data_IF_853901283997
#
_entry.id   IF_853901283997
#
_cell.length_a   1.000
_cell.length_b   1.000
_cell.length_c   1.000
_cell.angle_alpha   90.00
_cell.angle_beta   90.00
_cell.angle_gamma   90.00
#
_symmetry.space_group_name_H-M   'P 1'
#
loop_
_entity.id
_entity.type
_entity.pdbx_description
1 polymer ?
#
# COMPACT_ATOMS: atom_id res chain seq x y z
N UNK A 1 -0.38 20.39 5.36
CA UNK A 1 0.67 21.45 5.25
C UNK A 1 0.57 21.85 6.88
N UNK A 2 -0.84 22.21 7.40
CA UNK A 2 -0.13 22.76 8.90
C UNK A 2 -0.19 21.67 10.31
N UNK A 3 -0.49 20.41 9.42
CA UNK A 3 -0.21 18.89 10.26
C UNK A 3 0.82 18.86 10.15
N UNK A 4 1.80 18.86 9.60
CA UNK A 4 3.15 18.68 8.93
C UNK A 4 4.00 19.27 10.19
N UNK A 5 3.54 20.41 10.64
CA UNK A 5 4.56 21.30 11.49
C UNK A 5 4.50 21.21 13.05
N UNK A 6 4.12 20.06 13.54
CA UNK A 6 4.02 20.34 15.04
C UNK A 6 4.24 18.33 15.09
N UNK A 7 5.79 18.42 15.01
CA UNK A 7 6.40 17.41 15.26
C UNK A 7 5.82 16.65 16.39
N UNK A 8 5.12 17.12 17.45
CA UNK A 8 4.54 16.56 18.71
C UNK A 8 3.14 15.27 18.08
N UNK A 9 2.54 15.48 16.88
CA UNK A 9 1.41 15.08 16.24
C UNK A 9 2.44 13.58 15.94
N UNK A 10 3.66 13.65 15.17
CA UNK A 10 3.90 13.08 14.60
C UNK A 10 4.66 11.59 15.61
N UNK A 11 5.50 12.46 16.81
CA UNK A 11 5.50 11.52 17.79
C UNK A 11 4.56 11.01 18.86
N UNK A 12 3.31 10.93 18.43
CA UNK A 12 1.95 10.38 19.14
C UNK A 12 1.69 9.00 18.28
N UNK A 13 2.24 9.20 16.46
CA UNK A 13 1.57 8.85 15.67
C UNK A 13 2.57 7.50 15.57
N UNK A 14 4.00 7.87 15.65
CA UNK A 14 4.85 6.44 15.89
C UNK A 14 4.40 5.82 16.95
N UNK A 15 4.35 6.51 18.06
CA UNK A 15 3.90 5.60 19.55
C UNK A 15 2.82 5.16 19.47
N UNK A 16 1.82 5.15 18.86
CA UNK A 16 0.49 4.80 18.11
C UNK A 16 0.70 3.34 17.45
N UNK A 17 1.73 3.60 16.43
CA UNK A 17 2.51 2.32 15.59
C UNK A 17 3.16 1.88 16.37
N UNK A 18 3.91 1.82 17.16
CA UNK A 18 4.48 1.21 18.00
C UNK A 18 3.68 0.16 18.98
N UNK A 19 2.73 0.74 19.62
CA UNK A 19 1.77 -0.01 20.31
C UNK A 19 0.75 -1.12 19.55
N UNK A 20 0.59 -0.42 18.36
CA UNK A 20 0.02 -1.46 17.27
C UNK A 20 0.62 -3.10 17.04
N UNK A 21 2.44 -2.60 16.82
CA UNK A 21 3.27 -3.63 16.70
C UNK A 21 3.02 -4.54 17.89
N UNK A 22 2.81 -4.03 18.99
CA UNK A 22 3.17 -4.56 20.23
C UNK A 22 1.99 -5.62 20.53
N UNK A 23 0.57 -4.93 19.94
CA UNK A 23 -0.66 -5.48 20.50
C UNK A 23 -0.85 -6.76 19.34
N UNK A 24 -0.33 -7.36 18.21
CA UNK A 24 -0.45 -7.82 17.39
C UNK A 24 0.51 -8.71 17.39
N UNK A 25 1.47 -8.80 17.91
CA UNK A 25 2.83 -9.40 18.50
C UNK A 25 4.02 -9.37 17.35
N UNK A 26 3.75 -8.28 16.68
CA UNK A 26 4.81 -8.00 16.13
C UNK A 26 6.20 -7.48 15.84
N UNK A 27 6.51 -7.85 17.39
CA UNK A 27 8.08 -6.93 17.81
C UNK A 27 9.31 -7.62 17.32
N UNK A 28 9.03 -8.81 16.94
CA UNK A 28 9.89 -9.33 16.43
C UNK A 28 10.59 -9.39 14.44
N UNK A 29 8.95 -8.74 13.90
CA UNK A 29 9.58 -8.46 12.94
C UNK A 29 9.30 -7.23 12.25
N UNK A 30 8.57 -6.15 13.37
CA UNK A 30 8.93 -4.66 12.70
C UNK A 30 9.37 -3.52 13.91
N UNK A 31 9.01 -2.95 13.77
CA UNK A 31 9.87 -1.71 15.16
C UNK A 31 9.25 -0.08 14.29
N UNK A 32 8.46 0.67 15.37
CA UNK A 32 9.07 1.82 15.05
C UNK A 32 9.77 2.79 16.11
N UNK A 33 10.68 4.05 16.18
CA UNK A 33 11.62 4.21 16.78
C UNK A 33 10.86 4.55 18.18
N UNK A 34 11.69 4.29 19.45
CA UNK A 34 11.42 5.46 20.40
C UNK A 34 11.36 6.86 20.72
N UNK A 35 10.61 7.39 20.79
CA UNK A 35 10.31 8.92 21.37
C UNK A 35 11.19 9.45 22.36
N UNK A 36 11.84 10.49 22.57
CA UNK A 36 12.96 10.55 23.30
C UNK A 36 11.72 12.63 23.52
N UNK A 37 10.93 12.43 24.32
CA UNK A 37 9.81 13.61 24.68
C UNK A 37 10.44 14.54 25.21
N UNK A 38 11.64 14.30 26.30
CA UNK A 38 12.54 15.27 27.01
C UNK A 38 13.36 16.12 25.98
N UNK A 39 13.77 15.31 24.76
CA UNK A 39 14.05 16.29 23.63
C UNK A 39 13.63 17.06 22.74
N UNK A 40 12.09 16.80 22.71
CA UNK A 40 11.42 16.55 21.26
C UNK A 40 10.48 18.04 21.69
N UNK A 41 10.46 18.79 20.56
CA UNK A 41 9.45 19.92 20.34
C UNK A 41 8.54 19.98 19.47
N UNK A 42 7.68 21.09 19.08
CA UNK A 42 7.10 21.24 18.04
C UNK A 42 8.11 21.26 16.85
N UNK A 43 9.19 21.56 16.99
CA UNK A 43 9.67 21.94 15.66
C UNK A 43 10.92 20.85 15.78
N UNK A 44 11.21 20.20 16.81
CA UNK A 44 12.53 19.31 16.92
C UNK A 44 11.75 17.56 17.20
N UNK A 45 12.04 16.40 16.57
CA UNK A 45 11.69 15.69 16.70
C UNK A 45 13.19 14.49 17.20
N UNK A 46 13.24 14.10 18.66
CA UNK A 46 14.23 13.21 18.59
C UNK A 46 13.79 11.89 19.18
N UNK A 47 14.25 10.80 18.32
CA UNK A 47 14.22 9.81 18.36
C UNK A 47 15.33 8.64 18.11
N UNK A 48 14.82 7.61 19.01
CA UNK A 48 15.73 5.95 18.82
C UNK A 48 16.23 6.06 17.12
N UNK A 49 17.88 5.89 17.16
CA UNK A 49 18.75 5.40 16.18
C UNK A 49 18.71 4.70 15.92
N UNK A 50 17.82 3.92 14.31
CA UNK A 50 17.57 2.98 13.91
C UNK A 50 18.85 2.63 13.29
N UNK A 51 19.42 1.37 13.07
CA UNK A 51 20.66 0.49 12.65
C UNK A 51 20.14 -0.20 11.53
N UNK A 52 20.42 0.07 9.95
CA UNK A 52 19.91 -0.65 8.86
C UNK A 52 20.39 -0.36 7.86
N UNK A 53 19.46 -0.64 7.00
CA UNK A 53 19.66 -0.25 5.29
C UNK A 53 18.26 0.50 4.97
N UNK A 54 18.13 1.03 3.98
CA UNK A 54 16.93 1.51 3.28
C UNK A 54 16.17 0.67 2.48
N UNK A 55 14.83 0.25 2.56
CA UNK A 55 14.56 -1.06 1.48
C UNK A 55 14.60 -0.28 0.06
N UNK A 56 15.23 0.49 0.23
CA UNK A 56 15.34 1.78 -1.51
C UNK A 56 16.90 0.86 -1.84
N UNK A 57 17.80 0.50 -1.08
CA UNK A 57 18.88 0.17 -1.50
C UNK A 57 19.23 -1.34 -1.53
N UNK A 58 18.47 -1.97 -2.81
CA UNK A 58 18.46 -3.60 -3.20
C UNK A 58 19.93 -4.28 -2.67
N UNK A 59 21.30 -3.76 -3.47
CA UNK A 59 22.13 -4.40 -3.55
C UNK A 59 22.41 -4.50 -2.12
N UNK A 60 22.74 -3.35 -1.21
CA UNK A 60 22.64 -4.01 0.39
C UNK A 60 21.58 -4.47 1.14
N UNK A 61 20.61 -4.83 0.42
CA UNK A 61 19.44 -5.95 1.50
C UNK A 61 19.81 -7.01 0.66
N UNK A 62 19.92 -7.47 -0.55
CA UNK A 62 20.51 -8.91 -1.12
C UNK A 62 21.83 -9.49 -0.20
N UNK A 63 22.45 -8.57 0.27
CA UNK A 63 23.63 -9.04 0.93
C UNK A 63 23.39 -9.04 2.47
N UNK A 64 22.49 -8.78 2.46
CA UNK A 64 22.15 -8.71 4.55
C UNK A 64 21.25 -9.90 5.10
N UNK A 65 20.51 -9.82 4.30
CA UNK A 65 19.23 -11.22 4.10
C UNK A 65 19.29 -12.02 2.80
N UNK A 66 19.40 -13.79 3.39
CA UNK A 66 18.70 -14.52 2.25
C UNK A 66 17.68 -14.58 1.12
N UNK A 67 16.69 -13.79 1.82
CA UNK A 67 15.53 -13.46 1.35
C UNK A 67 15.02 -11.77 1.74
N UNK A 68 14.92 -11.34 0.43
CA UNK A 68 14.28 -10.17 0.74
C UNK A 68 13.19 -9.76 0.35
N UNK A 69 12.76 -10.82 -0.20
CA UNK A 69 11.30 -10.98 -0.61
C UNK A 69 10.48 -11.08 0.73
N UNK A 70 10.77 -11.96 1.67
CA UNK A 70 9.94 -11.92 3.18
C UNK A 70 10.11 -10.93 4.32
N UNK A 71 11.25 -9.44 3.54
CA UNK A 71 11.00 -8.48 3.98
C UNK A 71 10.18 -7.62 3.79
N UNK A 72 9.80 -7.65 2.34
CA UNK A 72 8.68 -7.25 1.62
C UNK A 72 7.32 -7.40 1.95
N UNK A 73 7.25 -9.03 2.32
CA UNK A 73 6.43 -9.39 2.80
C UNK A 73 6.18 -8.68 4.14
N UNK A 74 6.68 -9.06 5.32
CA UNK A 74 6.74 -8.89 6.66
C UNK A 74 6.19 -7.61 6.26
N UNK A 75 6.79 -6.46 5.85
CA UNK A 75 6.61 -4.78 5.69
C UNK A 75 5.15 -4.55 5.40
N UNK A 76 4.49 -5.45 3.75
CA UNK A 76 3.19 -5.41 3.98
C UNK A 76 2.35 -5.42 4.79
N UNK A 77 2.53 -6.82 4.98
CA UNK A 77 1.62 -7.38 6.52
C UNK A 77 1.22 -6.55 7.50
N UNK A 78 2.24 -5.85 8.16
CA UNK A 78 2.25 -4.45 9.49
C UNK A 78 1.54 -3.41 8.54
N UNK A 79 1.91 -2.79 7.64
CA UNK A 79 1.05 -1.46 7.20
C UNK A 79 -0.36 -2.30 6.67
N UNK A 80 -0.61 -3.23 5.93
CA UNK A 80 -2.19 -3.48 6.34
C UNK A 80 -2.98 -3.55 7.28
N UNK A 81 -2.45 -4.33 8.39
CA UNK A 81 -2.75 -4.62 9.52
C UNK A 81 -2.95 -3.57 10.41
N UNK A 82 -2.00 -2.80 10.09
CA UNK A 82 -2.10 -1.24 10.81
C UNK A 82 -3.29 -0.15 10.22
N UNK A 83 -4.24 -0.09 8.88
CA UNK A 83 -5.05 0.35 8.52
C UNK A 83 -6.07 0.28 8.74
N UNK A 84 -6.42 -1.14 9.83
CA UNK A 84 -7.83 -1.60 10.48
C UNK A 84 -7.25 -1.27 12.09
N UNK A 85 -6.37 -1.25 12.87
CA UNK A 85 -6.02 -1.62 14.00
C UNK A 85 -5.55 -0.59 14.72
N UNK A 86 -5.05 0.32 14.09
CA UNK A 86 -5.05 2.25 13.84
C UNK A 86 -5.75 3.12 14.06
N UNK A 87 -6.03 4.30 15.35
CA UNK A 87 -6.71 5.21 15.10
C UNK A 87 -6.62 5.84 13.74
N UNK A 88 -5.11 5.55 13.14
CA UNK A 88 -4.81 6.48 11.91
C UNK A 88 -3.55 5.66 11.69
N UNK A 89 -3.41 5.58 9.71
CA UNK A 89 -2.56 4.64 9.42
C UNK A 89 -1.53 5.60 8.82
N UNK A 90 0.07 5.12 8.61
CA UNK A 90 0.71 5.89 7.59
C UNK A 90 0.97 5.97 6.34
N UNK A 91 0.65 7.20 5.77
CA UNK A 91 0.16 7.67 4.58
C UNK A 91 0.75 8.20 3.67
N UNK A 92 2.22 8.06 4.34
CA UNK A 92 3.52 7.85 3.11
C UNK A 92 4.58 6.75 3.35
N UNK A 93 4.08 5.73 3.20
CA UNK A 93 4.77 5.02 3.40
C UNK A 93 5.26 4.22 2.21
N UNK A 94 6.63 4.89 1.93
CA UNK A 94 7.17 4.55 0.54
C UNK A 94 8.68 3.79 0.91
N UNK A 95 9.65 2.97 0.56
CA UNK A 95 10.65 2.47 0.75
C UNK A 95 11.17 2.98 1.25
N UNK A 96 11.93 4.59 1.01
CA UNK A 96 12.89 5.14 1.83
C UNK A 96 12.66 5.55 3.49
N UNK A 97 10.84 5.31 3.69
CA UNK A 97 10.77 5.53 5.44
C UNK A 97 10.57 3.65 5.66
N UNK A 98 11.09 2.73 4.98
CA UNK A 98 11.10 1.29 5.69
C UNK A 98 12.70 0.89 5.40
N UNK A 99 12.97 0.25 7.00
CA UNK A 99 14.50 0.03 6.90
C UNK A 99 14.85 -1.34 7.37
N UNK A 100 15.42 -2.27 6.43
CA UNK A 100 15.69 -3.46 7.11
C UNK A 100 17.09 -3.27 8.15
N UNK A 101 16.33 -3.82 9.64
CA UNK A 101 17.62 -3.51 10.29
C UNK A 101 18.01 -4.93 10.88
N UNK A 102 19.68 -4.13 11.23
CA UNK A 102 20.69 -5.42 11.56
C UNK A 102 20.08 -6.47 12.18
N UNK A 103 19.31 -6.44 13.11
CA UNK A 103 18.16 -7.97 13.36
C UNK A 103 17.16 -8.01 12.88
N UNK A 104 16.97 -7.91 11.32
CA UNK A 104 16.66 -8.55 10.76
C UNK A 104 14.39 -7.93 10.70
N UNK A 105 14.35 -6.76 11.72
CA UNK A 105 13.24 -6.40 11.53
C UNK A 105 13.03 -5.36 10.76
N UNK A 106 12.16 -5.09 10.33
CA UNK A 106 11.51 -3.86 9.74
C UNK A 106 11.01 -2.47 10.18
N UNK A 107 12.23 -1.73 10.50
CA UNK A 107 12.31 -0.15 10.67
C UNK A 107 10.97 0.53 9.49
N UNK A 108 10.03 1.22 10.27
CA UNK A 108 9.06 2.49 10.20
C UNK A 108 9.67 4.02 10.93
N UNK A 109 9.45 4.12 9.63
CA UNK A 109 9.85 5.84 10.27
C UNK A 109 9.14 7.09 9.37
N UNK A 110 9.01 8.46 9.68
CA UNK A 110 8.50 9.02 9.27
C UNK A 110 6.76 9.47 9.13
N UNK A 111 6.32 9.26 10.37
CA UNK A 111 5.47 9.19 10.91
C UNK A 111 4.26 10.38 10.71
N UNK A 112 5.11 11.77 10.00
CA UNK A 112 4.43 13.31 9.35
C UNK A 112 2.72 12.87 8.80
N UNK A 113 2.68 12.44 8.01
CA UNK A 113 1.59 12.05 7.28
C UNK A 113 0.72 11.05 7.63
N UNK A 114 -0.08 10.59 7.88
CA UNK A 114 -0.95 9.84 8.16
C UNK A 114 -2.78 10.34 7.90
N UNK A 115 -3.56 8.86 7.48
CA UNK A 115 -4.33 8.91 7.19
C UNK A 115 -5.44 8.37 8.37
N UNK A 116 -6.84 8.42 8.30
CA UNK A 116 -8.13 7.85 9.11
C UNK A 116 -8.67 7.38 7.61
N UNK A 117 -8.90 6.06 7.93
CA UNK A 117 -9.82 5.43 7.08
C UNK A 117 -11.36 4.79 8.09
N UNK A 118 -12.73 5.69 7.58
CA UNK A 118 -13.22 4.65 8.84
C UNK A 118 -13.26 3.23 8.15
N UNK A 119 -13.91 2.46 9.26
CA UNK A 119 -14.39 0.97 9.16
C UNK A 119 -15.11 1.09 8.17
N UNK A 120 -16.24 1.17 7.85
CA UNK A 120 -16.91 1.28 6.63
C UNK A 120 -16.23 1.84 5.08
N UNK A 121 -15.70 2.52 5.07
CA UNK A 121 -14.78 3.00 3.68
C UNK A 121 -13.74 1.37 3.42
N UNK A 122 -12.94 0.84 4.72
CA UNK A 122 -12.35 0.13 4.62
C UNK A 122 -12.53 -1.05 4.27
N UNK A 123 -14.03 -1.37 4.52
CA UNK A 123 -14.74 -2.65 4.46
C UNK A 123 -15.08 -2.23 2.78
N UNK A 124 -15.40 -2.15 2.55
CA UNK A 124 -15.73 -1.24 1.12
C UNK A 124 -14.48 -1.36 0.34
N UNK A 125 -13.08 -1.00 0.71
CA UNK A 125 -12.01 -1.17 0.03
C UNK A 125 -11.00 -2.93 -0.01
N UNK A 126 -11.68 -3.42 1.00
CA UNK A 126 -11.49 -4.91 1.11
C UNK A 126 -11.80 -5.55 0.11
N UNK A 127 -13.39 -5.12 -0.05
CA UNK A 127 -14.36 -5.47 -1.51
C UNK A 127 -13.39 -5.41 -2.56
N UNK A 128 -13.30 -4.12 -2.82
CA UNK A 128 -13.00 -3.52 -3.76
C UNK A 128 -11.33 -4.19 -4.35
N UNK A 129 -10.39 -4.48 -3.57
CA UNK A 129 -8.99 -4.87 -3.88
C UNK A 129 -9.30 -6.82 -4.02
N UNK A 130 -10.02 -7.00 -3.13
CA UNK A 130 -10.60 -8.65 -3.15
C UNK A 130 -11.42 -8.60 -5.41
N UNK A 131 -12.12 -7.93 -5.56
CA UNK A 131 -13.09 -8.32 -6.11
C UNK A 131 -12.12 -7.87 -7.91
N UNK A 132 -10.74 -6.71 -7.30
CA UNK A 132 -9.60 -6.57 -8.38
C UNK A 132 -9.11 -8.00 -8.99
N UNK A 133 -8.50 -8.86 -7.31
CA UNK A 133 -8.05 -9.89 -7.99
C UNK A 133 -8.68 -11.29 -8.90
N UNK A 134 -10.03 -10.76 -8.40
CA UNK A 134 -10.87 -12.06 -9.06
C UNK A 134 -11.83 -11.48 -10.60
N UNK A 135 -11.35 -10.43 -11.00
CA UNK A 135 -11.82 -9.79 -11.88
C UNK A 135 -13.50 -9.63 -12.04
N UNK A 136 -13.93 -9.46 -10.87
CA UNK A 136 -15.54 -8.91 -10.33
C UNK A 136 -15.36 -8.12 -10.31
N UNK A 137 -16.03 -7.22 -11.67
CA UNK A 137 -16.66 -5.90 -12.06
C UNK A 137 -17.89 -5.50 -11.44
N UNK A 138 -18.49 -6.25 -11.21
CA UNK A 138 -20.16 -5.82 -10.58
C UNK A 138 -19.78 -5.40 -8.71
N UNK A 139 -18.79 -6.62 -8.40
CA UNK A 139 -18.85 -5.99 -6.84
C UNK A 139 -17.48 -5.18 -6.88
N UNK A 140 -16.64 -4.84 -7.61
CA UNK A 140 -15.97 -3.58 -7.82
C UNK A 140 -16.88 -2.39 -7.77
N UNK A 141 -17.63 -2.12 -8.75
CA UNK A 141 -18.50 -1.51 -8.73
C UNK A 141 -19.05 -0.90 -7.23
N UNK A 142 -19.95 -1.73 -6.78
CA UNK A 142 -20.94 -2.08 -6.18
C UNK A 142 -19.55 -1.59 -4.74
N UNK A 143 -18.54 -1.73 -4.27
CA UNK A 143 -17.45 -1.52 -3.77
C UNK A 143 -17.45 0.06 -3.48
N UNK A 144 -17.03 0.64 -4.58
CA UNK A 144 -16.40 2.12 -4.99
C UNK A 144 -17.72 2.93 -5.02
N UNK A 145 -18.97 2.45 -5.02
CA UNK A 145 -19.75 3.32 -4.94
C UNK A 145 -20.45 3.50 -3.16
N UNK A 146 -19.97 2.36 -2.57
CA UNK A 146 -20.29 2.39 -0.89
C UNK A 146 -19.22 3.14 -0.39
N UNK A 147 -17.80 3.71 -1.32
CA UNK A 147 -16.89 4.48 -0.49
C UNK A 147 -16.67 5.92 -0.57
N UNK A 148 -17.49 6.13 -2.30
CA UNK A 148 -17.13 7.13 -2.70
C UNK A 148 -18.58 8.10 -2.53
N UNK A 149 -19.03 7.83 -1.51
CA UNK A 149 -20.75 8.17 -1.06
C UNK A 149 -21.40 9.76 -1.68
N UNK A 150 -22.30 9.47 -2.44
CA UNK A 150 -23.03 10.12 -3.38
C UNK A 150 -24.36 10.19 -2.48
N UNK A 151 -24.96 11.30 -2.57
CA UNK A 151 -26.67 10.81 -2.49
C UNK A 151 -27.54 10.37 -3.56
N UNK A 152 -26.62 9.84 -4.60
CA UNK A 152 -27.18 9.59 -5.91
C UNK A 152 -27.22 8.15 -6.31
N UNK A 153 -28.23 7.75 -6.87
CA UNK A 153 -28.47 6.25 -7.03
C UNK A 153 -27.17 5.99 -8.24
N UNK A 154 -26.74 5.17 -8.17
CA UNK A 154 -25.46 4.74 -9.70
C UNK A 154 -26.03 3.51 -10.25
N UNK A 155 -26.15 3.55 -11.55
CA UNK A 155 -26.12 2.60 -12.27
C UNK A 155 -25.39 1.93 -12.25
N UNK A 156 -24.90 0.58 -11.29
CA UNK A 156 -23.90 -0.31 -11.03
C UNK A 156 -23.41 -1.10 -11.97
N UNK A 157 -24.52 -1.92 -12.64
CA UNK A 157 -24.48 -2.16 -13.97
C UNK A 157 -23.80 -1.58 -14.91
N UNK A 158 -23.98 -0.56 -15.02
CA UNK A 158 -23.42 0.25 -15.96
C UNK A 158 -21.92 0.70 -15.67
N UNK A 159 -21.33 0.99 -14.69
CA UNK A 159 -20.27 1.36 -14.06
C UNK A 159 -19.34 -0.09 -13.82
N UNK A 160 -20.01 -0.86 -13.71
CA UNK A 160 -18.71 -1.92 -13.51
C UNK A 160 -18.63 -2.48 -15.43
N UNK A 161 -19.55 -2.15 -16.17
CA UNK A 161 -19.12 -2.73 -17.46
C UNK A 161 -17.83 -1.34 -17.89
N UNK A 162 -18.04 -0.71 -18.06
CA UNK A 162 -17.18 0.85 -17.91
C UNK A 162 -15.28 0.33 -17.08
N UNK A 163 -15.71 0.12 -15.83
CA UNK A 163 -14.54 -0.53 -14.93
C UNK A 163 -13.96 -1.77 -15.86
N UNK A 164 -15.10 -2.92 -16.45
CA UNK A 164 -14.17 -3.45 -17.29
C UNK A 164 -13.65 -3.41 -18.42
N UNK A 165 -13.75 -2.39 -18.80
CA UNK A 165 -13.05 -1.62 -20.48
C UNK A 165 -11.69 -1.19 -20.23
N UNK A 166 -11.68 -0.21 -19.00
CA UNK A 166 -10.71 0.15 -18.18
C UNK A 166 -9.75 -1.19 -17.85
N UNK A 167 -10.21 -1.71 -17.34
CA UNK A 167 -9.35 -2.82 -16.88
C UNK A 167 -8.67 -4.17 -18.15
N UNK A 168 -9.76 -4.28 -19.45
CA UNK A 168 -9.14 -5.25 -19.99
C UNK A 168 -8.56 -4.70 -21.22
N UNK A 169 -8.29 -3.20 -21.39
CA UNK A 169 -7.86 -2.19 -22.28
C UNK A 169 -6.22 -1.92 -22.07
N UNK A 170 -5.97 -2.73 -20.71
CA UNK A 170 -4.59 -2.89 -20.18
C UNK A 170 -4.02 -4.84 -20.33
N UNK A 171 -4.68 -5.52 -20.28
CA UNK A 171 -4.37 -6.66 -20.68
C UNK A 171 -3.94 -6.92 -22.17
N UNK A 172 -4.79 -6.11 -23.15
CA UNK A 172 -4.16 -6.02 -24.41
C UNK A 172 -2.89 -5.68 -24.42
N UNK A 173 -2.75 -4.60 -23.76
CA UNK A 173 -1.31 -3.80 -24.18
C UNK A 173 -0.03 -4.46 -23.32
N UNK A 174 -0.48 -5.20 -21.79
CA UNK A 174 0.71 -5.77 -21.48
C UNK A 174 1.08 -7.33 -22.47
N UNK A 175 0.20 -7.99 -23.16
CA UNK A 175 0.00 -8.97 -23.96
C UNK A 175 1.37 -8.44 -25.37
N UNK A 176 0.90 -7.35 -25.63
CA UNK A 176 1.72 -6.50 -26.64
C UNK A 176 3.03 -6.63 -26.45
N UNK A 177 3.69 -5.78 -24.94
CA UNK A 177 4.29 -5.48 -24.37
C UNK A 177 5.44 -6.83 -23.88
N UNK A 178 4.71 -7.69 -23.57
CA UNK A 178 5.60 -9.24 -23.25
C UNK A 178 6.15 -9.79 -24.51
N UNK A 179 5.05 -9.73 -25.86
CA UNK A 179 5.52 -10.52 -26.90
C UNK A 179 6.22 -9.62 -27.43
N UNK A 180 6.66 -8.61 -27.71
CA UNK A 180 8.11 -7.43 -27.72
C UNK A 180 9.15 -7.40 -27.20
N UNK A 181 9.20 -7.80 -26.08
CA UNK A 181 9.99 -7.66 -24.26
C UNK A 181 10.97 -9.73 -24.78
N UNK A 182 9.79 -10.26 -25.24
CA UNK A 182 10.46 -11.92 -25.38
C UNK A 182 11.34 -12.13 -26.70
N UNK A 183 11.29 -11.02 -27.39
CA UNK A 183 12.53 -10.59 -28.31
C UNK A 183 13.69 -10.22 -28.19
N UNK A 184 14.06 -9.32 -27.39
CA UNK A 184 14.84 -8.87 -26.80
C UNK A 184 15.61 -9.21 -25.40
N UNK A 185 16.53 -10.29 -25.27
CA UNK A 185 16.98 -10.59 -24.02
C UNK A 185 18.53 -9.63 -23.29
N UNK A 186 18.24 -8.55 -22.98
CA UNK A 186 19.12 -7.74 -22.30
C UNK A 186 18.47 -6.63 -20.96
N UNK A 187 19.33 -7.01 -20.06
CA UNK A 187 18.72 -5.73 -18.70
C UNK A 187 18.18 -4.78 -18.97
N UNK A 188 18.82 -4.08 -20.38
CA UNK A 188 18.00 -2.58 -20.59
C UNK A 188 16.04 -2.89 -21.12
N UNK A 189 15.69 -4.07 -21.14
CA UNK A 189 14.99 -4.36 -21.09
C UNK A 189 13.56 -4.99 -20.16
N UNK A 190 14.36 -4.96 -19.02
CA UNK A 190 13.67 -5.34 -18.02
C UNK A 190 13.37 -4.05 -17.06
N UNK A 191 14.39 -2.68 -17.06
CA UNK A 191 14.42 -1.67 -16.88
C UNK A 191 13.14 -1.03 -17.34
N UNK A 192 13.51 -1.27 -18.98
CA UNK A 192 12.22 -0.49 -19.77
C UNK A 192 10.88 -1.28 -19.50
N UNK A 193 10.62 -2.52 -19.08
CA UNK A 193 9.49 -3.45 -18.68
C UNK A 193 8.85 -2.63 -17.11
N UNK A 194 9.60 -2.00 -16.25
CA UNK A 194 9.46 -1.40 -15.22
C UNK A 194 9.11 -0.34 -15.25
N UNK A 195 9.17 0.37 -16.07
CA UNK A 195 8.78 1.65 -16.12
C UNK A 195 7.40 1.93 -16.97
N UNK A 196 7.52 0.93 -17.98
CA UNK A 196 6.42 1.11 -19.48
C UNK A 196 5.03 0.73 -17.83
N UNK A 197 5.15 -0.23 -17.53
CA UNK A 197 4.60 -0.91 -16.53
C UNK A 197 3.64 -0.02 -15.04
N UNK A 198 4.81 1.09 -14.40
CA UNK A 198 4.62 2.05 -13.68
C UNK A 198 3.79 3.00 -14.21
N UNK A 199 3.62 3.15 -15.78
CA UNK A 199 2.81 4.43 -16.71
C UNK A 199 1.52 3.61 -17.19
N UNK A 200 1.45 2.45 -17.11
CA UNK A 200 0.21 1.75 -17.30
C UNK A 200 -0.56 1.79 -16.50
N UNK A 201 -0.40 1.50 -15.00
CA UNK A 201 -0.33 1.69 -13.53
C UNK A 201 -0.95 3.02 -13.10
N UNK A 202 -0.38 3.97 -13.43
CA UNK A 202 -0.59 5.19 -12.86
C UNK A 202 -1.91 5.68 -13.93
N UNK A 203 -1.88 5.43 -15.07
CA UNK A 203 -2.99 5.67 -15.89
C UNK A 203 -4.46 4.75 -15.55
N UNK A 204 -3.99 3.95 -15.00
CA UNK A 204 -5.40 2.64 -14.87
C UNK A 204 -5.97 3.78 -13.67
N UNK A 205 -4.87 4.02 -12.71
CA UNK A 205 -5.65 4.83 -11.12
C UNK A 205 -6.27 5.70 -12.09
N UNK A 206 -6.05 6.76 -12.79
CA UNK A 206 -6.60 7.65 -13.61
C UNK A 206 -8.07 7.78 -13.78
N UNK A 207 -7.91 6.65 -14.53
CA UNK A 207 -8.97 6.75 -15.66
C UNK A 207 -10.42 5.80 -14.61
N UNK A 208 -9.81 5.05 -13.41
CA UNK A 208 -10.75 4.63 -12.38
C UNK A 208 -11.09 6.22 -11.89
N UNK A 209 -10.84 7.03 -11.39
CA UNK A 209 -10.93 8.09 -10.96
C UNK A 209 -12.13 8.90 -11.59
N UNK A 210 -11.52 8.79 -12.93
CA UNK A 210 -11.93 9.67 -14.05
C UNK A 210 -13.48 8.72 -14.40
N UNK A 211 -14.03 7.86 -14.89
CA UNK A 211 -14.79 7.17 -14.70
C UNK A 211 -15.81 6.90 -13.16
N UNK A 212 -15.43 6.86 -12.77
CA UNK A 212 -15.81 7.13 -11.04
C UNK A 212 -16.85 8.08 -10.60
N UNK A 213 -15.81 9.70 -10.99
CA UNK A 213 -16.02 10.93 -10.99
C UNK A 213 -17.49 10.64 -12.09
N UNK A 214 -17.41 10.62 -13.40
CA UNK A 214 -18.31 10.48 -14.42
C UNK A 214 -19.70 9.97 -13.68
N UNK A 215 -19.63 8.90 -12.86
CA UNK A 215 -21.09 8.03 -12.25
C UNK A 215 -20.87 9.10 -11.10
N UNK A 216 -20.49 10.20 -10.93
CA UNK A 216 -20.99 11.06 -9.95
C UNK A 216 -19.81 10.66 -8.34
N UNK A 217 -19.16 9.87 -8.19
CA UNK A 217 -18.57 9.45 -7.26
C UNK A 217 -17.60 10.28 -6.92
N UNK A 218 -16.95 10.58 -5.80
CA UNK A 218 -15.86 11.82 -4.87
C UNK A 218 -15.49 10.33 -3.82
N UNK A 219 -14.42 10.59 -4.07
CA UNK A 219 -13.80 9.53 -3.01
C UNK A 219 -12.86 10.37 -1.97
N UNK A 220 -12.68 9.73 -0.64
CA UNK A 220 -12.18 10.43 0.22
C UNK A 220 -10.98 10.47 -0.41
N UNK A 221 -10.05 11.77 0.19
CA UNK A 221 -8.56 11.78 0.06
C UNK A 221 -7.65 10.59 0.58
N UNK A 222 -8.32 10.08 1.53
CA UNK A 222 -7.56 8.78 2.29
C UNK A 222 -7.48 8.00 1.22
N UNK A 223 -8.79 7.40 0.18
CA UNK A 223 -8.13 6.39 -0.44
C UNK A 223 -7.74 6.88 -1.65
N UNK A 224 -7.16 7.78 -2.22
CA UNK A 224 -6.31 8.38 -3.35
C UNK A 224 -4.72 8.19 -2.76
N UNK A 225 -4.71 8.63 -1.21
CA UNK A 225 -3.42 8.20 -0.47
C UNK A 225 -3.02 7.20 -0.56
N UNK A 226 -3.99 6.26 0.15
CA UNK A 226 -3.66 4.44 0.29
C UNK A 226 -3.62 3.81 -1.66
N UNK A 227 -4.07 4.37 -2.48
CA UNK A 227 -3.85 3.39 -3.73
C UNK A 227 -2.40 4.54 -3.93
N UNK A 228 -2.14 5.44 -4.07
CA UNK A 228 -0.64 6.02 -3.75
C UNK A 228 0.15 5.06 -3.21
N UNK A 229 0.30 4.58 -2.12
CA UNK A 229 0.55 3.65 -1.49
C UNK A 229 1.05 2.05 -1.64
N UNK A 230 0.40 1.70 -2.26
CA UNK A 230 -0.17 0.64 -2.95
C UNK A 230 1.06 0.49 -4.49
N UNK A 231 0.85 1.75 -5.21
CA UNK A 231 1.56 1.98 -6.45
C UNK A 231 3.25 1.68 -6.31
N UNK A 232 3.21 2.87 -5.06
CA UNK A 232 4.87 2.76 -4.72
C UNK A 232 5.62 1.28 -3.87
N UNK A 233 4.63 0.50 -3.30
CA UNK A 233 5.01 -1.12 -2.84
C UNK A 233 5.01 -1.96 -4.19
N UNK A 234 4.07 -1.81 -5.17
CA UNK A 234 3.97 -2.59 -6.70
C UNK A 234 4.90 -2.12 -7.09
N UNK A 235 5.92 -1.35 -7.30
CA UNK A 235 7.04 -0.54 -7.83
C UNK A 235 8.27 -1.65 -6.61
N UNK A 236 8.33 -1.47 -5.69
CA UNK A 236 9.34 -2.30 -4.99
C UNK A 236 9.23 -3.98 -5.16
N UNK A 237 8.19 -4.41 -5.26
CA UNK A 237 7.89 -6.13 -5.44
C UNK A 237 8.17 -5.96 -6.35
N UNK A 238 8.06 -5.33 -7.66
CA UNK A 238 8.54 -5.73 -8.83
C UNK A 238 10.46 -5.72 -8.89
N UNK A 239 11.38 -4.87 -8.24
CA UNK A 239 12.71 -4.79 -8.25
C UNK A 239 12.77 -5.93 -7.50
N UNK A 240 12.28 -6.08 -5.88
CA UNK A 240 12.49 -7.05 -5.00
C UNK A 240 12.21 -8.71 -4.96
N UNK A 241 10.83 -8.88 -5.64
CA UNK A 241 10.18 -10.22 -6.14
C UNK A 241 9.77 -10.02 -7.40
N UNK A 242 10.33 -10.55 -8.38
CA UNK A 242 9.45 -9.75 -9.72
C UNK A 242 8.10 -10.79 -10.08
N UNK A 243 8.49 -12.01 -9.14
CA UNK A 243 7.24 -13.01 -9.57
C UNK A 243 6.46 -12.86 -8.77
N UNK A 244 6.63 -11.79 -7.53
CA UNK A 244 5.14 -11.13 -6.32
C UNK A 244 4.23 -11.16 -6.91
N UNK A 245 3.19 -11.65 -6.80
CA UNK A 245 2.07 -10.27 -7.29
C UNK A 245 1.33 -10.09 -5.79
N UNK A 246 1.63 -9.05 -5.45
CA UNK A 246 1.38 -8.17 -4.04
C UNK A 246 -0.65 -8.64 -3.30
N UNK A 247 -1.29 -8.17 -4.21
CA UNK A 247 -2.87 -8.63 -4.73
C UNK A 247 -2.94 -10.20 -4.70
N UNK A 248 -2.04 -10.53 -4.83
CA UNK A 248 -2.84 -12.44 -4.84
C UNK A 248 -1.55 -12.94 -4.20
N UNK A 249 -0.97 -12.42 -3.60
CA UNK A 249 0.11 -13.91 -2.56
C UNK A 249 -0.59 -13.85 -1.63
N UNK A 250 -0.53 -15.54 -1.34
CA UNK A 250 -0.97 -15.83 0.48
C UNK A 250 -0.72 -15.44 1.59
N UNK A 251 0.95 -15.10 1.27
CA UNK A 251 1.71 -14.49 2.29
C UNK A 251 1.05 -13.20 2.76
N UNK A 252 0.67 -12.37 2.03
CA UNK A 252 0.04 -11.16 2.29
C UNK A 252 -1.41 -10.88 2.86
N UNK A 253 -2.17 -11.06 4.10
CA UNK A 253 -2.83 -10.43 4.16
C UNK A 253 -3.75 -9.03 4.52
N UNK A 254 -4.33 -8.53 3.09
CA UNK A 254 -5.14 -7.57 2.99
C UNK A 254 -6.63 -7.13 3.49
N UNK A 255 -6.72 -8.56 3.55
CA UNK A 255 -8.84 -8.53 4.33
C UNK A 255 -8.04 -9.03 5.72
N UNK A 256 -9.13 -8.19 6.42
CA UNK A 256 -9.42 -8.28 8.69
C UNK A 256 -9.76 -9.72 8.52
N UNK A 257 -9.04 -10.49 9.25
CA UNK A 257 -9.08 -12.45 9.39
C UNK A 257 -10.13 -12.12 10.21
N UNK A 258 -11.49 -11.51 10.26
CA UNK A 258 -12.58 -11.25 11.21
C UNK A 258 -13.13 -12.50 10.80
N UNK A 259 -13.15 -13.62 9.58
CA UNK A 259 -14.07 -14.73 9.36
C UNK A 259 -13.66 -15.72 10.14
N UNK A 260 -12.20 -15.86 10.79
CA UNK A 260 -11.95 -16.96 11.57
C UNK A 260 -12.24 -16.98 12.89
N UNK A 261 -13.10 -15.65 13.46
CA UNK A 261 -13.33 -15.51 14.96
C UNK A 261 -14.65 -16.10 15.30
N UNK A 262 -15.43 -16.65 14.38
CA UNK A 262 -16.90 -17.37 14.16
C UNK A 262 -17.36 -18.35 14.07
N UNK A 263 -16.04 -19.37 14.13
CA UNK A 263 -15.93 -21.01 14.07
C UNK A 263 -15.22 -20.92 15.42
N UNK A 264 -15.26 -20.81 16.94
CA UNK A 264 -14.80 -21.49 18.47
C UNK A 264 -15.84 -20.97 19.58
#
# INVERSE_FOLDING_TARGET
MLEEVDFRKEAVNMEAFQRYIEAMGFDRQAKSPFVYHHCSTKRVLTMERLYGVPLTDLDSIRSLVPDPELTLVTALNVWFGSLISCESFHADVHAGNLWLLRDGRVGFIDFGIVGRISPRTWAAMEIFLASFATEDYNAMASALSEMGATGNDIDVDSFAKDLQKIFSSLQELDTEIIVAAARSSDATAVSANVVVDERQMNALFLDLVRVSESYGLKFPREFALLMKQLLYFDRYTRLLAPSMNMLRDERINITSNKQTRRMN
#
